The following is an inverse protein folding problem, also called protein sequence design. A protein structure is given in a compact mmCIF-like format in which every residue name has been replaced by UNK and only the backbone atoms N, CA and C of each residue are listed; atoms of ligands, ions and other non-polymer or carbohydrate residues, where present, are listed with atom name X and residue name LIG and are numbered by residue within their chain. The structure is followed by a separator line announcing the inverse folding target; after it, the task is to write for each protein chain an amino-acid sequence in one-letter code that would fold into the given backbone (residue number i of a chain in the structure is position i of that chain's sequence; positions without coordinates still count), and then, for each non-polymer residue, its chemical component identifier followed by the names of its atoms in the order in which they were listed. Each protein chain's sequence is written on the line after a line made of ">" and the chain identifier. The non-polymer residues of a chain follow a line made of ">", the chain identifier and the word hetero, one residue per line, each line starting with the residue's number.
data_IF_659870427455
#
_entry.id   IF_659870427455
#
_cell.length_a   1.000
_cell.length_b   1.000
_cell.length_c   1.000
_cell.angle_alpha   90.00
_cell.angle_beta   90.00
_cell.angle_gamma   90.00
#
_symmetry.space_group_name_H-M   'P 1'
#
loop_
_entity.id
_entity.type
_entity.pdbx_description
1 polymer ?
#
# COMPACT_ATOMS: atom_id res chain seq x y z
N UNK A 1 -8.78 -14.07 23.81
CA UNK A 1 -8.03 -12.87 24.34
C UNK A 1 -8.42 -11.89 23.57
N UNK A 2 -9.03 -10.60 24.31
CA UNK A 2 -9.51 -9.21 23.80
C UNK A 2 -8.95 -8.17 23.02
N UNK A 3 -8.19 -7.82 22.76
CA UNK A 3 -7.79 -6.42 22.76
C UNK A 3 -8.84 -5.22 23.11
N UNK A 4 -8.69 -4.38 24.10
CA UNK A 4 -9.61 -3.04 23.74
C UNK A 4 -9.34 -2.42 22.24
N UNK A 5 -9.75 -1.89 21.86
CA UNK A 5 -9.27 -1.16 20.07
C UNK A 5 -10.51 -0.30 20.42
N UNK A 6 -9.74 1.27 19.74
CA UNK A 6 -11.35 2.14 19.13
C UNK A 6 -11.06 1.88 17.33
N UNK A 7 -11.97 1.50 16.70
CA UNK A 7 -12.45 1.55 15.58
C UNK A 7 -12.72 2.87 14.90
N UNK A 8 -12.38 3.14 14.16
CA UNK A 8 -12.67 4.69 13.32
C UNK A 8 -12.84 4.71 12.06
N UNK A 9 -13.99 4.83 11.27
CA UNK A 9 -14.25 5.45 9.98
C UNK A 9 -13.82 6.62 9.59
N UNK A 10 -12.64 6.82 9.31
CA UNK A 10 -11.87 8.22 8.39
C UNK A 10 -11.43 8.40 6.45
N UNK A 11 -11.73 8.86 6.20
CA UNK A 11 -10.60 8.96 4.71
C UNK A 11 -9.47 9.48 4.98
N UNK A 12 -8.51 8.95 4.70
CA UNK A 12 -7.07 9.47 4.91
C UNK A 12 -6.88 11.14 4.55
N UNK A 13 -7.46 11.71 3.24
CA UNK A 13 -7.83 12.60 2.77
C UNK A 13 -8.19 13.81 4.02
N UNK A 14 -8.99 12.83 5.05
CA UNK A 14 -9.87 14.27 6.13
C UNK A 14 -9.23 13.75 7.22
N UNK A 15 -8.07 12.86 7.23
CA UNK A 15 -7.00 13.05 8.60
C UNK A 15 -6.31 13.79 9.21
N UNK A 16 -7.01 14.53 10.65
CA UNK A 16 -6.49 15.88 11.02
C UNK A 16 -6.37 15.43 12.16
N UNK A 17 -5.27 14.15 12.49
CA UNK A 17 -4.88 14.12 14.12
C UNK A 17 -3.50 14.59 14.20
N UNK A 18 -2.67 15.11 15.33
CA UNK A 18 -1.67 15.75 15.19
C UNK A 18 -0.71 15.61 16.31
N UNK A 19 0.03 15.12 16.34
CA UNK A 19 0.86 14.29 17.65
C UNK A 19 0.57 13.36 18.69
N UNK A 20 -0.50 12.48 18.11
CA UNK A 20 -1.38 11.75 18.95
C UNK A 20 -0.65 9.86 18.98
N UNK A 21 0.28 9.61 17.88
CA UNK A 21 0.75 8.55 18.03
C UNK A 21 2.05 8.23 18.46
N UNK A 22 2.36 7.42 18.52
CA UNK A 22 4.07 6.83 18.74
C UNK A 22 4.65 6.57 17.69
N UNK A 23 3.17 5.23 17.08
CA UNK A 23 3.50 4.83 15.65
C UNK A 23 2.34 4.61 14.79
N UNK A 24 2.37 4.35 13.57
CA UNK A 24 1.79 4.21 12.46
C UNK A 24 1.80 3.26 11.47
N UNK A 25 0.79 2.61 10.97
CA UNK A 25 1.12 1.61 10.25
C UNK A 25 0.13 1.51 9.26
N UNK A 26 0.63 1.43 7.70
CA UNK A 26 0.18 1.17 6.65
C UNK A 26 0.74 -0.08 5.78
N UNK A 27 -0.57 -0.87 6.04
CA UNK A 27 -0.21 -2.40 5.98
C UNK A 27 -0.82 -3.02 4.47
N UNK A 28 -0.38 -4.16 4.59
CA UNK A 28 -1.32 -4.35 2.78
C UNK A 28 -1.32 -3.71 1.80
N UNK A 29 -0.53 -2.70 1.25
CA UNK A 29 -0.41 -2.05 -0.09
C UNK A 29 -1.92 -1.25 0.11
N UNK A 30 -1.88 -0.76 1.12
CA UNK A 30 -3.07 0.41 1.83
C UNK A 30 -2.56 2.05 1.38
N UNK A 31 -1.77 2.02 0.51
CA UNK A 31 -1.40 3.54 0.01
C UNK A 31 -1.20 3.64 -1.22
N UNK A 32 -1.45 4.62 -2.11
CA UNK A 32 -1.53 5.23 -3.72
C UNK A 32 -2.48 5.26 -4.54
N UNK A 33 -3.28 5.15 -3.67
CA UNK A 33 -5.18 4.76 -4.34
C UNK A 33 -5.04 5.82 -5.22
N UNK A 34 -4.70 7.04 -4.57
CA UNK A 34 -5.05 8.37 -4.98
C UNK A 34 -4.08 9.07 -6.38
N UNK A 35 -3.96 10.24 -6.75
CA UNK A 35 -3.61 10.93 -7.27
C UNK A 35 -1.73 11.11 -6.56
N UNK A 36 -0.90 11.80 -7.73
CA UNK A 36 0.81 11.59 -6.69
C UNK A 36 0.65 12.75 -5.51
N UNK A 37 -0.30 14.40 -6.10
CA UNK A 37 -0.62 15.08 -4.93
C UNK A 37 -1.18 14.59 -3.83
N UNK A 38 -2.53 14.45 -3.79
CA UNK A 38 -3.03 13.39 -2.62
C UNK A 38 -2.47 12.83 -2.04
N UNK A 39 -1.30 11.23 -2.53
CA UNK A 39 -1.30 10.53 -1.70
C UNK A 39 0.13 11.16 -1.05
N UNK A 40 0.95 12.19 -1.70
CA UNK A 40 2.04 13.21 -0.86
C UNK A 40 1.23 13.85 -0.03
N UNK A 41 0.08 14.64 0.16
CA UNK A 41 -0.67 15.10 1.18
C UNK A 41 -0.72 13.76 2.67
N UNK A 42 -1.34 13.02 1.77
CA UNK A 42 -1.32 11.25 2.89
C UNK A 42 -0.30 11.29 3.95
N UNK A 43 0.67 11.39 3.44
CA UNK A 43 2.18 11.07 3.64
C UNK A 43 2.40 12.46 4.89
N UNK A 44 2.29 13.70 4.23
CA UNK A 44 2.10 14.67 5.43
C UNK A 44 1.72 14.75 6.86
N UNK A 45 -0.04 13.62 6.39
CA UNK A 45 -0.87 13.93 7.69
C UNK A 45 -0.15 13.11 8.37
N UNK A 46 0.20 11.16 7.52
CA UNK A 46 0.53 10.56 8.35
C UNK A 46 2.05 10.96 9.36
N UNK A 47 2.92 12.03 9.16
CA UNK A 47 3.84 12.91 9.78
C UNK A 47 3.18 13.52 10.74
N UNK A 48 2.27 14.38 10.48
CA UNK A 48 1.65 15.52 11.41
C UNK A 48 0.76 14.11 12.35
N UNK A 49 0.29 12.97 12.62
CA UNK A 49 -0.55 12.39 13.50
C UNK A 49 0.87 11.97 14.38
N UNK A 50 2.10 11.47 13.92
CA UNK A 50 3.13 10.80 15.17
C UNK A 50 3.79 12.08 15.78
N UNK A 51 3.31 11.98 17.25
CA UNK A 51 4.63 12.35 18.36
C UNK A 51 5.98 12.86 17.66
N UNK A 52 6.77 13.56 17.96
CA UNK A 52 7.95 14.30 17.53
C UNK A 52 8.86 12.31 18.37
N UNK A 53 9.35 11.69 17.00
CA UNK A 53 10.28 10.56 17.39
C UNK A 53 9.51 9.69 16.94
N UNK A 54 8.17 9.87 16.55
CA UNK A 54 7.13 8.45 16.87
C UNK A 54 7.56 7.69 15.13
N UNK A 55 7.32 6.51 14.67
CA UNK A 55 7.85 6.27 13.67
C UNK A 55 6.60 5.71 12.87
N UNK A 56 7.05 5.65 11.33
CA UNK A 56 6.22 5.25 10.50
C UNK A 56 6.53 3.92 9.38
N UNK A 57 5.21 3.09 9.61
CA UNK A 57 5.86 1.66 8.66
C UNK A 57 4.64 1.96 6.89
N UNK A 58 5.12 1.69 6.40
CA UNK A 58 4.11 1.88 5.03
C UNK A 58 4.52 0.69 4.12
N UNK A 59 4.03 -0.29 4.12
CA UNK A 59 3.94 -1.38 3.02
C UNK A 59 3.46 -1.42 2.16
N UNK A 60 4.19 -1.75 1.13
CA UNK A 60 3.67 -1.85 -0.50
C UNK A 60 4.03 -3.15 -1.48
N UNK A 61 3.60 -3.23 -2.52
CA UNK A 61 4.39 -4.35 -3.05
C UNK A 61 5.00 -3.57 -3.56
N UNK A 62 6.61 -4.42 -3.53
CA UNK A 62 7.39 -4.37 -4.69
C UNK A 62 7.57 -4.65 -6.18
N UNK A 63 7.81 -3.72 -7.14
CA UNK A 63 7.46 -3.47 -8.25
C UNK A 63 8.35 -4.36 -8.99
N UNK A 64 9.37 -4.70 -8.66
CA UNK A 64 10.83 -5.67 -9.02
C UNK A 64 10.03 -7.61 -9.23
N UNK A 65 9.33 -7.16 -8.31
CA UNK A 65 8.62 -8.93 -7.82
C UNK A 65 7.01 -8.99 -8.41
N UNK A 66 6.67 -7.92 -8.10
CA UNK A 66 5.34 -7.80 -8.36
C UNK A 66 4.93 -8.49 -10.15
N UNK A 67 5.70 -7.01 -10.76
CA UNK A 67 5.63 -7.17 -12.24
C UNK A 67 5.97 -8.36 -13.36
N UNK A 68 7.15 -8.65 -12.72
CA UNK A 68 7.66 -9.91 -13.68
C UNK A 68 5.99 -11.11 -13.43
N UNK A 69 5.96 -11.21 -12.03
CA UNK A 69 4.73 -11.71 -11.82
C UNK A 69 3.20 -11.59 -12.78
N UNK A 70 3.30 -10.62 -12.50
CA UNK A 70 1.92 -10.42 -13.94
C UNK A 70 2.14 -10.28 -15.06
N UNK A 71 3.32 -9.30 -15.76
CA UNK A 71 3.32 -9.49 -16.94
C UNK A 71 4.23 -10.83 -17.96
N UNK A 72 4.30 -12.24 -16.99
CA UNK A 72 4.24 -13.45 -17.19
C UNK A 72 3.57 -14.21 -18.02
N UNK A 73 2.23 -13.44 -18.12
CA UNK A 73 1.19 -13.73 -18.56
C UNK A 73 0.24 -13.06 -19.50
N UNK A 74 0.96 -12.10 -20.43
CA UNK A 74 0.41 -11.21 -21.45
C UNK A 74 0.57 -9.40 -20.52
N UNK A 75 -0.70 -8.37 -21.35
CA UNK A 75 -0.77 -7.50 -20.95
C UNK A 75 -1.68 -7.46 -19.53
N UNK A 76 -2.57 -8.32 -19.58
CA UNK A 76 -3.40 -8.76 -18.66
C UNK A 76 -3.54 -9.55 -17.78
N UNK A 77 -3.77 -10.05 -16.36
CA UNK A 77 -3.44 -10.96 -15.37
C UNK A 77 -4.48 -11.39 -14.65
N UNK A 78 -4.92 -12.47 -14.63
CA UNK A 78 -5.53 -13.00 -13.93
C UNK A 78 -5.90 -13.74 -13.00
N UNK A 79 -6.10 -13.65 -11.44
CA UNK A 79 -6.00 -14.72 -10.38
C UNK A 79 -7.38 -14.78 -9.59
N UNK A 80 -7.50 -16.03 -9.66
CA UNK A 80 -8.53 -16.48 -9.44
C UNK A 80 -8.64 -17.64 -7.99
N UNK A 81 -8.99 -16.64 -6.47
CA UNK A 81 -8.91 -17.77 -5.43
C UNK A 81 -10.37 -18.44 -5.67
N UNK A 82 -10.39 -19.49 -5.21
CA UNK A 82 -11.77 -20.53 -4.51
C UNK A 82 -11.77 -20.81 -3.30
N UNK A 83 -12.76 -20.80 -2.42
CA UNK A 83 -12.87 -20.89 -1.05
C UNK A 83 -14.44 -21.89 -0.89
N UNK A 84 -13.93 -23.40 -1.37
CA UNK A 84 -16.05 -23.90 -1.57
C UNK A 84 -16.47 -23.04 -2.52
N UNK A 85 -17.44 -22.57 -2.46
CA UNK A 85 -18.51 -22.19 -3.86
C UNK A 85 -17.97 -20.54 -3.85
N UNK A 86 -17.59 -20.17 -3.12
CA UNK A 86 -16.90 -18.39 -3.22
C UNK A 86 -15.60 -18.40 -4.16
N UNK A 87 -15.85 -17.56 -4.92
CA UNK A 87 -14.36 -17.35 -5.87
C UNK A 87 -14.25 -15.60 -6.28
N UNK A 88 -12.87 -15.44 -5.42
CA UNK A 88 -12.58 -14.06 -6.16
C UNK A 88 -11.53 -13.76 -7.69
N UNK A 89 -12.29 -13.30 -8.47
CA UNK A 89 -11.30 -13.16 -9.62
C UNK A 89 -10.79 -11.81 -9.50
N UNK A 90 -9.59 -11.50 -9.67
CA UNK A 90 -8.55 -9.96 -9.92
C UNK A 90 -8.03 -10.00 -10.97
N UNK A 91 -8.44 -9.57 -12.26
CA UNK A 91 -7.84 -9.19 -13.10
C UNK A 91 -7.19 -7.60 -13.56
N UNK A 92 -6.15 -7.64 -13.77
CA UNK A 92 -5.09 -7.16 -13.46
C UNK A 92 -4.33 -6.54 -14.37
N UNK A 93 -3.93 -5.12 -14.65
CA UNK A 93 -3.17 -3.82 -15.86
C UNK A 93 -2.57 -3.62 -15.31
N UNK A 94 -1.54 -3.28 -15.80
CA UNK A 94 -0.18 -2.19 -15.59
C UNK A 94 -0.20 -1.19 -16.58
N UNK A 95 0.07 -0.16 -16.11
CA UNK A 95 0.87 1.19 -16.76
C UNK A 95 1.98 1.65 -16.46
N UNK A 96 2.68 0.75 -17.48
CA UNK A 96 4.28 0.98 -16.73
C UNK A 96 5.20 2.78 -16.72
N UNK A 97 4.35 3.37 -17.54
CA UNK A 97 4.40 4.85 -17.95
C UNK A 97 4.00 5.31 -16.43
N UNK A 98 2.86 4.91 -16.10
CA UNK A 98 2.48 5.58 -14.83
C UNK A 98 3.36 5.37 -13.50
N UNK A 99 3.55 3.96 -13.66
CA UNK A 99 3.85 3.04 -12.66
C UNK A 99 2.58 2.92 -11.82
N UNK A 100 1.79 1.83 -12.50
CA UNK A 100 0.03 2.30 -11.84
C UNK A 100 -0.27 1.09 -12.56
N UNK A 101 -1.27 0.17 -11.15
CA UNK A 101 -1.53 -0.89 -11.32
C UNK A 101 -2.89 -0.44 -11.45
N UNK A 102 -3.82 -1.26 -12.50
CA UNK A 102 -5.26 -1.47 -12.29
C UNK A 102 -5.94 -2.82 -12.06
N UNK A 103 -7.06 -2.51 -11.23
CA UNK A 103 -7.59 -3.68 -11.05
C UNK A 103 -9.21 -3.55 -11.40
N UNK A 104 -9.65 -4.82 -11.56
CA UNK A 104 -10.89 -5.74 -11.31
C UNK A 104 -11.24 -6.58 -10.68
N UNK A 105 -11.93 -6.36 -9.56
CA UNK A 105 -12.38 -7.41 -8.59
C UNK A 105 -13.38 -7.77 -8.60
N UNK A 106 -13.79 -8.89 -8.91
CA UNK A 106 -15.14 -9.57 -8.94
C UNK A 106 -15.28 -10.74 -7.83
N UNK A 107 -15.89 -10.50 -6.91
CA UNK A 107 -16.43 -11.53 -5.66
C UNK A 107 -17.45 -12.10 -5.66
N UNK A 108 -18.07 -13.52 -5.58
CA UNK A 108 -18.62 -14.38 -5.89
C UNK A 108 -18.85 -14.95 -4.57
N UNK A 109 -19.99 -14.70 -3.53
CA UNK A 109 -20.60 -15.42 -2.44
C UNK A 109 -21.70 -15.66 -1.94
N UNK A 110 -22.11 -16.91 -1.65
CA UNK A 110 -23.58 -16.84 -1.86
C UNK A 110 -24.44 -16.69 -2.96
N UNK A 111 -23.52 -16.68 -4.32
CA UNK A 111 -24.67 -16.67 -5.61
C UNK A 111 -24.60 -14.97 -6.15
N UNK A 112 -24.06 -14.08 -5.42
CA UNK A 112 -23.98 -12.80 -5.19
C UNK A 112 -22.52 -12.06 -5.91
N UNK A 113 -22.71 -11.52 -7.22
CA UNK A 113 -21.37 -11.44 -7.78
C UNK A 113 -21.48 -9.38 -7.47
N UNK A 114 -20.37 -9.28 -6.77
CA UNK A 114 -19.67 -8.07 -6.48
C UNK A 114 -18.74 -7.50 -7.53
N UNK A 115 -18.48 -6.64 -7.96
CA UNK A 115 -17.63 -5.66 -8.72
C UNK A 115 -17.10 -4.40 -8.60
N UNK A 116 -15.61 -4.57 -7.82
CA UNK A 116 -14.79 -3.32 -7.26
C UNK A 116 -14.08 -3.37 -8.39
N UNK A 117 -13.98 -1.63 -8.69
CA UNK A 117 -12.65 -1.37 -9.40
C UNK A 117 -11.46 -0.46 -8.30
N UNK A 118 -10.33 -0.39 -8.43
CA UNK A 118 -9.22 0.34 -8.03
C UNK A 118 -8.03 0.39 -9.28
N UNK A 119 -7.50 1.66 -8.42
CA UNK A 119 -5.69 1.43 -9.02
C UNK A 119 -4.86 1.82 -7.94
N UNK A 120 -3.71 1.35 -8.30
CA UNK A 120 -3.08 1.70 -6.82
C UNK A 120 -1.52 1.99 -7.68
N UNK A 121 -0.48 2.86 -7.58
CA UNK A 121 0.42 3.68 -7.64
C UNK A 121 1.42 2.89 -6.93
N UNK A 122 2.48 1.82 -8.03
CA UNK A 122 3.72 1.22 -8.05
C UNK A 122 4.47 2.12 -7.65
N UNK A 123 5.32 2.29 -6.66
CA UNK A 123 6.47 3.06 -5.89
C UNK A 123 7.93 1.81 -6.41
N UNK A 124 8.99 2.90 -6.90
CA UNK A 124 10.55 2.23 -6.84
C UNK A 124 11.00 2.10 -5.05
N UNK A 125 12.12 1.89 -4.83
CA UNK A 125 12.61 2.36 -3.44
C UNK A 125 13.32 3.88 -3.37
N UNK A 126 13.95 4.36 -4.33
CA UNK A 126 14.50 5.74 -4.57
C UNK A 126 13.48 6.36 -4.46
N UNK A 127 12.65 6.32 -4.87
CA UNK A 127 10.70 7.17 -5.21
C UNK A 127 10.22 7.41 -4.03
N UNK A 128 9.50 6.45 -3.08
CA UNK A 128 9.05 6.65 -2.31
C UNK A 128 9.81 7.13 -0.93
N UNK A 129 11.25 6.93 -1.03
CA UNK A 129 12.22 7.35 -0.20
C UNK A 129 12.35 8.93 -0.33
N UNK A 130 12.23 9.20 -1.61
CA UNK A 130 12.09 10.66 -1.64
C UNK A 130 10.97 11.67 -1.18
N UNK A 131 9.94 10.79 -1.17
CA UNK A 131 8.31 11.47 -1.11
C UNK A 131 8.40 10.99 0.96
N UNK A 132 9.01 10.18 1.39
CA UNK A 132 9.33 10.28 2.64
C UNK A 132 9.97 11.59 3.31
N UNK A 133 10.83 11.34 2.70
CA UNK A 133 11.96 12.50 3.24
C UNK A 133 11.09 14.26 3.16
N UNK A 134 10.38 14.54 1.91
CA UNK A 134 9.70 15.55 1.75
C UNK A 134 8.78 15.52 2.36
N UNK A 135 8.11 14.98 2.74
CA UNK A 135 6.54 14.81 4.04
C UNK A 135 7.71 15.01 5.32
N UNK A 136 9.08 15.04 5.73
CA UNK A 136 9.70 15.16 7.19
C UNK A 136 9.97 14.13 7.74
N UNK A 137 9.48 12.87 7.01
CA UNK A 137 10.48 11.50 7.93
C UNK A 137 11.94 12.03 7.53
N UNK A 138 12.84 11.41 8.89
CA UNK A 138 14.29 11.19 9.19
C UNK A 138 14.58 9.67 9.12
N UNK A 139 15.63 9.66 8.93
CA UNK A 139 16.22 8.40 8.86
C UNK A 139 15.06 7.30 8.33
N UNK A 140 14.62 7.79 7.18
CA UNK A 140 14.11 6.90 5.67
C UNK A 140 14.83 5.88 5.29
N UNK A 141 13.97 4.62 5.54
CA UNK A 141 14.96 3.14 4.71
C UNK A 141 14.11 2.63 4.30
N UNK A 142 14.62 1.72 3.49
CA UNK A 142 13.54 0.25 2.83
C UNK A 142 14.47 -0.80 3.30
N UNK A 143 12.72 -1.72 3.76
CA UNK A 143 13.22 -2.94 4.60
C UNK A 143 12.26 -3.81 3.48
N UNK A 144 12.67 -5.43 3.29
CA UNK A 144 11.66 -6.45 3.02
C UNK A 144 10.98 -6.55 4.36
N UNK A 145 9.70 -7.39 3.85
CA UNK A 145 8.82 -7.83 4.63
C UNK A 145 8.85 -8.45 6.14
N UNK A 146 10.33 -8.60 6.21
CA UNK A 146 10.64 -9.05 7.78
C UNK A 146 11.54 -8.37 8.40
N UNK A 147 11.37 -7.14 8.27
CA UNK A 147 12.68 -6.10 8.38
C UNK A 147 14.14 -6.22 7.98
N UNK A 148 14.54 -7.10 7.26
CA UNK A 148 15.73 -7.71 6.56
C UNK A 148 16.01 -6.24 4.91
N UNK A 149 17.12 -6.77 5.00
CA UNK A 149 17.63 -6.20 3.30
C UNK A 149 16.54 -6.48 2.14
N UNK A 150 16.16 -5.31 1.50
CA UNK A 150 15.26 -5.40 0.58
C UNK A 150 16.28 -5.81 -0.42
N UNK A 151 15.58 -6.68 -1.66
CA UNK A 151 16.26 -7.35 -2.33
C UNK A 151 15.58 -7.00 -3.73
N UNK A 152 15.64 -7.38 -5.13
CA UNK A 152 14.83 -7.77 -6.37
C UNK A 152 14.09 -8.83 -5.91
N UNK A 153 14.24 -9.41 -5.24
CA UNK A 153 13.18 -10.84 -4.87
C UNK A 153 12.35 -10.82 -3.88
N UNK A 154 12.51 -9.58 -3.17
CA UNK A 154 11.60 -9.13 -2.10
C UNK A 154 10.03 -9.61 -2.26
N UNK A 155 9.00 -9.98 -1.82
CA UNK A 155 7.59 -9.36 -2.69
C UNK A 155 6.85 -8.54 -1.86
N UNK A 156 7.55 -7.83 -1.18
CA UNK A 156 7.03 -6.55 -0.10
C UNK A 156 8.18 -5.36 0.08
N UNK A 157 7.85 -4.19 -0.36
CA UNK A 157 8.64 -2.77 0.13
C UNK A 157 8.09 -2.05 1.20
N UNK A 158 9.07 -2.01 2.21
CA UNK A 158 8.46 -1.81 3.81
C UNK A 158 9.19 -0.56 3.56
N UNK A 159 8.64 0.54 4.16
CA UNK A 159 9.24 1.80 4.65
C UNK A 159 9.29 2.14 5.92
N UNK A 160 10.45 2.49 6.38
CA UNK A 160 10.44 3.02 7.72
C UNK A 160 10.86 4.21 7.66
N UNK A 161 10.28 5.35 8.26
CA UNK A 161 9.89 6.91 8.71
C UNK A 161 10.24 7.46 9.75
N UNK A 162 11.05 8.47 10.73
CA UNK A 162 11.01 8.75 12.29
C UNK A 162 10.63 10.28 12.01
N UNK A 163 9.63 9.99 12.49
CA UNK A 163 8.27 11.73 12.41
C UNK A 163 9.75 13.00 13.56
#
# INVERSE_FOLDING_TARGET
>A
MGVDVDYRRVDLREMSFDAEFDAAVSWYSSFGYFDDETDRDILYRYRRALSPGGSFLLDMHSPYRHIPSVLANHEMHVDVLRRGEDMAIDIQELDAVASRYYAEKITIRNSVVERARYSVRMFTAPEILEWFRAAGFSEARVMDEHGGTFTVSSRRLVVLGTA
#
